data_IF_787375310734
#
_entry.id   IF_787375310734
#
_cell.length_a   1.000
_cell.length_b   1.000
_cell.length_c   1.000
_cell.angle_alpha   90.00
_cell.angle_beta   90.00
_cell.angle_gamma   90.00
#
_symmetry.space_group_name_H-M   'P 1'
#
loop_
_entity.id
_entity.type
_entity.pdbx_description
1 polymer ?
#
# COMPACT_ATOMS: atom_id res chain seq x y z
N UNK A 1 -56.10 34.52 -34.63
CA UNK A 1 -54.72 34.60 -34.97
C UNK A 1 -54.15 34.85 -34.08
N UNK A 2 -54.13 35.66 -32.88
CA UNK A 2 -53.22 35.76 -31.14
C UNK A 2 -53.10 34.38 -30.85
N UNK A 3 -53.72 33.84 -30.59
CA UNK A 3 -53.50 32.04 -30.21
C UNK A 3 -52.51 31.24 -30.70
N UNK A 4 -52.53 31.38 -32.66
CA UNK A 4 -51.62 30.62 -32.74
C UNK A 4 -50.06 31.47 -32.67
N UNK A 5 -49.90 33.08 -32.75
CA UNK A 5 -48.91 33.50 -32.33
C UNK A 5 -48.35 33.57 -31.08
N UNK A 6 -48.97 33.19 -30.31
CA UNK A 6 -48.36 33.16 -28.54
C UNK A 6 -47.77 31.55 -28.83
N UNK A 7 -48.55 30.60 -29.13
CA UNK A 7 -47.53 29.07 -28.90
C UNK A 7 -46.52 29.10 -30.54
N UNK A 8 -46.45 29.89 -31.14
CA UNK A 8 -45.40 29.85 -31.77
C UNK A 8 -44.16 30.50 -31.14
N UNK A 9 -44.33 31.92 -30.19
CA UNK A 9 -43.13 32.64 -29.55
C UNK A 9 -42.58 31.36 -28.45
N UNK A 10 -43.79 30.49 -27.92
CA UNK A 10 -43.53 30.11 -26.56
C UNK A 10 -42.30 28.57 -27.24
N UNK A 11 -42.80 28.18 -28.42
CA UNK A 11 -42.18 26.87 -29.37
C UNK A 11 -40.60 27.57 -29.54
N UNK A 12 -40.35 28.75 -30.07
CA UNK A 12 -39.34 29.33 -30.40
C UNK A 12 -38.33 29.69 -28.92
N UNK A 13 -39.12 29.92 -27.87
CA UNK A 13 -37.94 30.28 -26.66
C UNK A 13 -37.49 28.93 -25.92
N UNK A 14 -38.77 27.87 -25.65
CA UNK A 14 -38.63 26.81 -25.43
C UNK A 14 -36.93 26.11 -26.49
N UNK A 15 -37.48 26.39 -27.98
CA UNK A 15 -36.01 25.81 -28.75
C UNK A 15 -34.62 26.52 -28.43
N UNK A 16 -34.89 28.01 -28.04
CA UNK A 16 -33.66 28.16 -27.26
C UNK A 16 -33.06 28.07 -26.19
N UNK A 17 -34.11 27.69 -25.39
CA UNK A 17 -33.63 27.25 -23.90
C UNK A 17 -33.32 25.94 -23.80
N UNK A 18 -33.31 25.20 -24.47
CA UNK A 18 -33.06 23.99 -24.82
C UNK A 18 -32.00 23.84 -25.55
N UNK A 19 -31.18 24.49 -26.19
CA UNK A 19 -30.53 24.95 -27.11
C UNK A 19 -28.89 25.45 -25.95
N UNK A 20 -29.77 26.46 -25.02
CA UNK A 20 -28.85 26.95 -24.18
C UNK A 20 -28.34 26.12 -22.89
N UNK A 21 -29.28 25.22 -22.47
CA UNK A 21 -29.28 24.11 -21.67
C UNK A 21 -28.52 22.53 -22.29
N UNK A 22 -28.59 22.58 -23.80
CA UNK A 22 -27.72 21.90 -23.99
C UNK A 22 -25.92 22.19 -24.02
N UNK A 23 -25.89 23.66 -24.60
CA UNK A 23 -24.25 23.99 -24.49
C UNK A 23 -24.01 23.94 -23.19
N UNK A 24 -25.29 23.98 -21.96
CA UNK A 24 -24.02 24.59 -20.54
C UNK A 24 -23.82 23.03 -20.50
N UNK A 25 -24.68 22.08 -20.61
CA UNK A 25 -24.43 20.55 -20.63
C UNK A 25 -23.34 19.93 -20.90
N UNK A 26 -22.93 20.30 -22.08
CA UNK A 26 -21.50 20.03 -22.75
C UNK A 26 -20.63 20.89 -22.61
N UNK A 27 -20.37 21.92 -21.51
CA UNK A 27 -19.54 23.06 -20.94
C UNK A 27 -19.31 22.57 -19.79
N UNK A 28 -19.79 22.09 -19.08
CA UNK A 28 -20.29 21.46 -17.91
C UNK A 28 -19.49 20.05 -17.79
N UNK A 29 -19.45 18.78 -18.78
CA UNK A 29 -19.42 17.80 -18.50
C UNK A 29 -17.74 18.22 -19.20
N UNK A 30 -17.32 19.20 -20.34
CA UNK A 30 -15.87 19.06 -20.39
C UNK A 30 -14.91 19.76 -19.24
N UNK A 31 -15.75 20.77 -18.36
CA UNK A 31 -15.37 21.30 -17.22
C UNK A 31 -14.61 20.09 -16.23
N UNK A 32 -15.75 19.02 -16.03
CA UNK A 32 -15.85 17.81 -14.86
C UNK A 32 -14.66 16.98 -15.81
N UNK A 33 -14.81 16.44 -16.52
CA UNK A 33 -13.57 15.57 -17.47
C UNK A 33 -11.91 16.72 -17.20
N UNK A 34 -12.19 17.77 -17.10
CA UNK A 34 -10.69 18.20 -16.80
C UNK A 34 -10.50 18.67 -15.23
N UNK A 35 -11.58 18.69 -14.73
CA UNK A 35 -11.00 18.90 -13.49
C UNK A 35 -11.04 16.98 -12.88
N UNK A 36 -11.11 15.73 -13.47
CA UNK A 36 -10.94 14.64 -13.15
C UNK A 36 -9.51 14.43 -13.72
N UNK A 37 -9.05 14.43 -14.93
CA UNK A 37 -8.03 14.58 -15.00
C UNK A 37 -6.90 15.19 -14.22
N UNK A 38 -6.92 16.47 -13.83
CA UNK A 38 -5.90 17.36 -12.99
C UNK A 38 -5.94 16.69 -11.39
N UNK A 39 -7.31 16.42 -11.13
CA UNK A 39 -6.79 15.37 -9.91
C UNK A 39 -6.30 13.79 -10.27
N UNK A 40 -6.42 13.49 -11.15
CA UNK A 40 -5.57 11.97 -11.85
C UNK A 40 -4.03 12.68 -11.62
N UNK A 41 -3.59 13.78 -12.37
CA UNK A 41 -2.32 14.18 -12.46
C UNK A 41 -1.96 14.89 -11.23
N UNK A 42 -2.25 15.30 -10.18
CA UNK A 42 -2.06 15.84 -8.64
C UNK A 42 -1.66 14.58 -8.06
N UNK A 43 -3.07 13.40 -7.71
CA UNK A 43 -2.72 12.33 -7.40
C UNK A 43 -1.52 11.66 -7.75
N UNK A 44 -1.03 11.50 -9.06
CA UNK A 44 -0.30 10.93 -9.71
C UNK A 44 1.53 11.59 -9.30
N UNK A 45 1.34 12.92 -8.87
CA UNK A 45 2.76 13.85 -8.51
C UNK A 45 2.76 13.50 -6.80
N UNK A 46 1.63 13.46 -6.31
CA UNK A 46 1.30 12.94 -4.95
C UNK A 46 1.68 11.27 -4.45
N UNK A 47 3.29 10.74 -4.89
CA UNK A 47 3.75 9.54 -4.66
C UNK A 47 3.89 9.02 -3.26
N UNK A 48 3.94 10.20 -2.30
CA UNK A 48 4.36 9.62 -1.34
C UNK A 48 3.14 9.62 -0.07
N UNK A 49 2.91 9.12 0.75
CA UNK A 49 1.76 8.86 2.17
C UNK A 49 2.41 10.24 2.56
N UNK A 50 1.23 11.20 3.29
CA UNK A 50 1.88 12.37 3.97
C UNK A 50 2.14 11.93 5.65
N UNK A 51 1.85 10.97 5.89
CA UNK A 51 1.43 10.61 7.23
C UNK A 51 2.68 9.86 7.21
N UNK A 52 3.54 9.29 6.97
CA UNK A 52 4.83 8.42 7.25
C UNK A 52 5.60 9.04 6.03
N UNK A 53 5.86 9.21 5.04
CA UNK A 53 6.68 10.05 3.65
C UNK A 53 7.18 8.88 3.01
N UNK A 54 6.33 7.86 3.10
CA UNK A 54 7.26 6.24 2.82
C UNK A 54 5.88 6.57 1.27
N UNK A 55 6.63 5.68 0.72
CA UNK A 55 5.44 5.68 -1.33
C UNK A 55 4.65 5.15 -0.91
N UNK A 56 2.93 5.52 -1.14
CA UNK A 56 1.57 5.28 -1.18
C UNK A 56 1.50 4.60 -1.99
N UNK A 57 0.31 3.14 -1.83
CA UNK A 57 0.02 2.29 -2.93
C UNK A 57 0.20 2.49 -4.00
N UNK A 58 -0.14 3.63 -4.89
CA UNK A 58 -0.30 4.40 -6.37
C UNK A 58 1.42 3.77 -6.87
N UNK A 59 2.25 4.60 -6.32
CA UNK A 59 3.50 4.55 -6.41
C UNK A 59 4.26 3.27 -6.15
N UNK A 60 3.94 2.23 -5.19
CA UNK A 60 4.23 0.98 -5.14
C UNK A 60 4.18 -0.08 -6.14
N UNK A 61 2.32 0.07 -6.39
CA UNK A 61 2.30 -0.64 -7.71
C UNK A 61 2.76 -0.72 -8.96
N UNK A 62 3.01 0.96 -9.25
CA UNK A 62 4.14 1.21 -10.05
C UNK A 62 5.64 0.83 -10.69
N UNK A 63 6.31 0.88 -9.14
CA UNK A 63 7.39 0.42 -8.52
C UNK A 63 7.64 -0.82 -8.78
N UNK A 64 6.77 -2.00 -8.11
CA UNK A 64 6.41 -3.23 -8.59
C UNK A 64 6.58 -3.78 -9.92
N UNK A 65 5.73 -3.12 -11.18
CA UNK A 65 5.98 -2.97 -12.37
C UNK A 65 7.51 -2.69 -12.86
N UNK A 66 7.86 -1.98 -12.80
CA UNK A 66 8.98 -1.18 -13.27
C UNK A 66 10.13 -2.28 -12.59
N UNK A 67 10.44 -2.82 -11.47
CA UNK A 67 11.42 -3.53 -10.52
C UNK A 67 10.99 -5.26 -11.19
N UNK A 68 10.09 -5.30 -11.76
CA UNK A 68 9.74 -7.01 -12.29
C UNK A 68 10.44 -7.35 -13.84
N UNK A 69 10.36 -5.67 -14.55
CA UNK A 69 10.38 -6.06 -15.60
C UNK A 69 11.80 -5.55 -15.55
N UNK A 70 12.49 -5.12 -14.65
CA UNK A 70 14.22 -4.95 -14.63
C UNK A 70 14.03 -6.00 -14.43
N UNK A 71 13.97 -7.01 -13.17
CA UNK A 71 14.78 -8.11 -12.37
C UNK A 71 14.45 -9.21 -13.67
N UNK A 72 13.36 -9.09 -14.51
CA UNK A 72 13.18 -10.00 -15.40
C UNK A 72 13.81 -9.67 -16.93
N UNK A 73 14.13 -9.21 -17.00
CA UNK A 73 15.06 -8.79 -18.41
C UNK A 73 16.37 -9.06 -17.57
N UNK A 74 16.94 -8.84 -16.69
CA UNK A 74 18.86 -9.31 -16.07
C UNK A 74 18.80 -10.77 -15.36
N UNK A 75 17.73 -11.65 -15.34
CA UNK A 75 17.94 -12.86 -14.83
C UNK A 75 18.20 -12.50 -13.09
N UNK A 76 17.49 -11.69 -12.42
CA UNK A 76 17.46 -11.32 -11.12
C UNK A 76 16.75 -11.38 -10.19
N UNK A 77 17.16 -11.66 -8.70
CA UNK A 77 15.78 -12.16 -7.98
C UNK A 77 15.17 -10.86 -7.58
N UNK A 78 13.74 -11.26 -7.56
CA UNK A 78 12.68 -9.87 -6.75
C UNK A 78 11.83 -10.32 -5.47
N UNK A 79 12.13 -9.54 -4.60
CA UNK A 79 11.49 -10.07 -2.91
C UNK A 79 10.46 -9.12 -2.70
N UNK A 80 9.38 -9.65 -2.86
CA UNK A 80 8.50 -8.47 -1.23
C UNK A 80 8.24 -8.97 -0.10
N UNK A 81 8.03 -8.02 0.67
CA UNK A 81 7.95 -7.95 2.11
C UNK A 81 6.61 -7.33 2.62
N UNK A 82 4.99 -8.20 2.70
CA UNK A 82 3.78 -7.36 3.21
C UNK A 82 4.47 -7.60 4.77
N UNK A 83 3.80 -6.80 5.37
CA UNK A 83 4.07 -6.44 6.78
C UNK A 83 2.84 -5.42 7.12
N UNK A 84 2.42 -5.83 8.76
CA UNK A 84 1.04 -5.37 9.29
C UNK A 84 1.63 -5.39 10.71
N UNK A 85 0.94 -4.57 11.42
CA UNK A 85 1.32 -4.29 12.82
C UNK A 85 0.48 -4.87 13.43
N UNK A 86 0.55 -5.89 14.17
CA UNK A 86 -0.45 -6.55 15.05
C UNK A 86 -0.69 -6.03 16.64
N UNK A 87 -2.10 -5.67 16.55
CA UNK A 87 -2.57 -5.18 17.75
C UNK A 87 -3.17 -3.74 17.41
N UNK A 88 -2.66 -3.18 16.28
CA UNK A 88 -2.81 -1.58 16.16
C UNK A 88 -3.80 -0.85 16.78
N UNK A 89 -5.24 -1.59 16.11
CA UNK A 89 -6.70 -0.96 16.73
C UNK A 89 -6.71 -1.15 18.27
N UNK A 90 -6.17 -2.23 18.92
CA UNK A 90 -6.41 -1.84 20.36
C UNK A 90 -5.28 -1.15 20.88
N UNK A 91 -4.10 -0.85 20.47
CA UNK A 91 -3.53 0.41 20.59
C UNK A 91 -3.86 1.77 20.57
N UNK A 92 -4.73 1.97 19.48
CA UNK A 92 -5.28 3.17 19.07
C UNK A 92 -6.65 3.22 20.04
N UNK A 93 -7.73 1.98 20.40
CA UNK A 93 -8.49 2.24 21.10
C UNK A 93 -7.90 2.34 22.82
N UNK A 94 -6.68 2.21 23.23
CA UNK A 94 -6.56 2.72 24.12
C UNK A 94 -5.48 3.66 24.65
N UNK A 95 -4.92 4.01 23.22
CA UNK A 95 -4.34 4.97 23.76
C UNK A 95 -4.36 6.65 22.61
N UNK A 96 -4.97 6.12 22.03
CA UNK A 96 -5.77 7.18 20.91
C UNK A 96 -5.12 6.70 19.56
N UNK A 97 -5.50 7.88 18.70
CA UNK A 97 -5.12 7.77 16.88
C UNK A 97 -3.91 8.25 16.77
N UNK A 98 -3.31 9.70 17.97
CA UNK A 98 -2.34 10.18 17.88
C UNK A 98 -1.33 9.38 17.92
N UNK A 99 -1.22 8.01 19.20
CA UNK A 99 -0.39 7.32 19.31
C UNK A 99 -0.01 6.63 17.99
N UNK A 100 -1.24 6.10 17.63
CA UNK A 100 -1.14 5.23 16.33
C UNK A 100 -0.68 5.70 14.98
N UNK A 101 -0.71 6.84 14.84
CA UNK A 101 0.04 7.56 14.14
C UNK A 101 1.76 7.76 14.38
N UNK A 102 1.89 8.13 15.41
CA UNK A 102 3.59 7.83 16.23
C UNK A 102 3.92 6.68 15.63
N UNK A 103 3.12 5.42 15.86
CA UNK A 103 3.83 3.70 15.79
C UNK A 103 4.02 3.93 14.07
N UNK A 104 3.11 4.33 13.07
CA UNK A 104 2.87 4.40 11.97
C UNK A 104 4.38 4.84 11.40
N UNK A 105 4.52 6.08 12.07
CA UNK A 105 6.03 6.70 11.39
C UNK A 105 7.03 6.23 11.89
N UNK A 106 7.07 5.26 12.92
CA UNK A 106 8.18 4.93 13.98
C UNK A 106 8.46 3.87 12.75
N UNK A 107 7.68 2.90 12.68
CA UNK A 107 7.72 1.86 11.56
C UNK A 107 8.09 2.19 10.12
N UNK A 108 8.13 3.24 9.68
CA UNK A 108 8.26 4.41 8.64
C UNK A 108 10.20 4.23 8.39
N UNK A 109 10.14 4.99 9.63
CA UNK A 109 11.65 5.21 9.97
C UNK A 109 12.55 4.10 10.28
N UNK A 110 12.08 2.94 10.39
CA UNK A 110 12.81 1.23 10.67
C UNK A 110 12.83 1.48 9.56
N UNK A 111 11.82 0.92 8.54
CA UNK A 111 11.87 0.79 6.92
C UNK A 111 12.99 1.55 6.36
N UNK A 112 13.19 2.88 6.38
CA UNK A 112 14.07 3.61 5.82
C UNK A 112 15.29 3.47 6.08
N UNK A 113 15.54 2.78 7.64
CA UNK A 113 17.09 2.80 8.28
C UNK A 113 17.41 1.20 7.53
N UNK A 114 16.61 0.40 7.35
CA UNK A 114 16.73 -0.99 6.78
C UNK A 114 16.59 -1.17 5.10
N UNK A 115 16.22 -0.08 4.49
CA UNK A 115 16.08 -0.25 2.96
C UNK A 115 17.20 0.29 2.41
N UNK A 116 17.99 -0.18 1.23
CA UNK A 116 18.97 0.48 0.24
C UNK A 116 17.94 1.36 -0.53
N UNK A 117 18.81 2.47 -1.13
CA UNK A 117 18.25 3.07 -2.55
C UNK A 117 17.48 2.79 -3.37
N UNK A 118 17.86 1.60 -4.02
CA UNK A 118 17.70 0.30 -4.84
C UNK A 118 16.08 -0.01 -4.04
N UNK A 119 15.99 -0.11 -2.86
CA UNK A 119 14.75 -0.35 -2.26
C UNK A 119 13.59 -0.09 -2.39
N UNK A 120 12.41 -0.34 -2.24
CA UNK A 120 10.79 0.68 -2.79
C UNK A 120 9.93 -0.17 -1.20
N UNK A 121 10.13 1.42 -0.08
CA UNK A 121 9.41 0.95 1.17
C UNK A 121 8.46 1.64 0.91
N UNK A 122 6.98 1.11 1.08
CA UNK A 122 5.84 1.63 0.69
C UNK A 122 4.64 2.31 2.10
N UNK A 123 3.80 2.29 2.03
CA UNK A 123 2.82 2.20 3.28
C UNK A 123 1.25 1.78 2.01
N UNK A 124 0.79 0.63 2.55
CA UNK A 124 -0.28 -0.11 1.36
C UNK A 124 -1.39 0.60 1.51
N UNK A 125 -1.84 0.71 3.09
CA UNK A 125 -3.00 1.24 3.81
C UNK A 125 -3.37 0.74 5.35
N UNK A 126 -3.87 1.43 5.97
CA UNK A 126 -4.30 1.62 7.20
C UNK A 126 -2.79 1.64 8.09
N UNK A 127 -2.91 0.33 8.54
CA UNK A 127 -1.88 -0.25 9.58
C UNK A 127 -0.28 -1.42 8.65
N UNK A 128 -0.49 -1.26 7.15
CA UNK A 128 -0.28 -2.52 6.31
C UNK A 128 0.89 -1.69 5.74
N UNK A 129 2.41 -2.08 5.33
CA UNK A 129 3.43 -1.50 4.84
C UNK A 129 3.81 -2.62 4.01
N UNK A 130 4.68 -2.44 2.99
CA UNK A 130 5.07 -3.25 1.84
C UNK A 130 6.81 -2.73 1.63
N UNK A 131 7.60 -3.85 1.43
CA UNK A 131 8.99 -3.43 1.07
C UNK A 131 9.39 -4.72 0.03
N UNK A 132 9.41 -3.49 -1.49
CA UNK A 132 10.16 -4.34 -2.60
C UNK A 132 11.75 -4.29 -2.09
N UNK A 133 12.13 -5.36 -3.08
CA UNK A 133 13.51 -5.80 -3.25
C UNK A 133 14.50 -5.95 -4.02
N UNK A 134 15.03 -5.24 -4.92
CA UNK A 134 15.41 -6.11 -5.89
C UNK A 134 16.70 -6.69 -5.89
N UNK A 135 17.05 -7.60 -6.68
CA UNK A 135 18.32 -8.33 -7.01
C UNK A 135 18.62 -8.81 -5.74
N UNK A 136 17.50 -9.39 -4.94
CA UNK A 136 17.17 -10.01 -3.12
C UNK A 136 17.10 -11.30 -3.10
N UNK A 137 17.88 -12.59 -3.03
CA UNK A 137 17.60 -13.95 -2.55
C UNK A 137 16.33 -13.72 -1.59
N UNK A 138 16.22 -15.06 -1.02
CA UNK A 138 15.23 -15.37 -0.36
C UNK A 138 15.71 -15.24 1.35
N UNK A 139 17.40 -15.42 1.27
CA UNK A 139 18.10 -15.75 2.61
C UNK A 139 18.13 -14.16 2.74
N UNK A 140 18.75 -13.67 1.94
CA UNK A 140 18.66 -11.64 2.48
C UNK A 140 17.68 -11.02 2.67
N UNK A 141 16.36 -11.49 2.02
CA UNK A 141 14.97 -11.06 2.31
C UNK A 141 14.57 -11.26 4.13
N UNK A 142 15.11 -12.61 4.45
CA UNK A 142 14.83 -12.88 5.99
C UNK A 142 15.76 -12.05 6.56
N UNK A 143 16.76 -11.91 6.39
CA UNK A 143 17.80 -11.17 7.09
C UNK A 143 17.31 -9.77 7.53
N UNK A 144 16.53 -9.13 6.30
CA UNK A 144 15.79 -7.94 5.95
C UNK A 144 14.52 -7.47 6.81
N UNK A 145 13.90 -8.51 7.28
CA UNK A 145 12.53 -8.47 7.84
C UNK A 145 12.91 -8.98 8.87
N UNK A 146 14.12 -9.85 9.34
CA UNK A 146 14.59 -9.22 10.69
C UNK A 146 14.77 -8.45 11.71
N UNK A 147 15.89 -7.79 11.31
CA UNK A 147 16.28 -6.37 11.59
C UNK A 147 14.58 -5.19 11.40
N UNK A 148 14.09 -5.51 10.82
CA UNK A 148 13.27 -4.70 11.17
C UNK A 148 12.44 -5.24 11.86
N UNK A 149 11.79 -6.38 11.90
CA UNK A 149 10.92 -6.71 12.92
C UNK A 149 11.51 -6.23 14.69
N UNK A 150 13.32 -6.61 15.02
CA UNK A 150 14.04 -6.51 15.98
C UNK A 150 13.90 -4.82 16.09
N UNK A 151 14.47 -3.88 15.13
CA UNK A 151 14.59 -2.60 15.29
C UNK A 151 12.94 -2.01 15.78
N UNK A 152 11.74 -2.28 15.33
CA UNK A 152 10.33 -1.99 15.65
C UNK A 152 9.87 -2.42 17.02
N UNK A 153 10.63 -3.70 17.68
CA UNK A 153 10.10 -3.97 18.39
C UNK A 153 11.28 -3.00 20.08
N UNK A 154 12.49 -2.43 19.52
CA UNK A 154 13.30 -1.85 20.24
C UNK A 154 12.91 -0.47 20.81
N UNK A 155 12.07 0.30 19.60
CA UNK A 155 11.89 1.22 19.29
C UNK A 155 10.54 1.45 20.69
N UNK A 156 9.81 0.25 20.50
CA UNK A 156 8.76 0.12 21.30
C UNK A 156 9.09 0.67 22.50
N UNK A 157 9.98 -0.08 23.56
CA UNK A 157 9.82 0.07 24.66
C UNK A 157 10.33 1.76 24.86
N UNK A 158 10.57 2.38 24.33
CA UNK A 158 11.08 3.98 24.52
C UNK A 158 9.65 4.37 24.36
N UNK A 159 8.42 4.11 23.67
CA UNK A 159 7.06 4.78 23.92
C UNK A 159 6.32 4.39 25.07
N UNK A 160 6.42 3.63 26.05
CA UNK A 160 6.09 3.45 27.29
C UNK A 160 5.58 4.69 27.89
N UNK A 161 3.92 5.50 27.68
CA UNK A 161 3.50 6.26 28.29
C UNK A 161 3.37 5.63 30.04
N UNK A 162 3.15 6.67 30.52
CA UNK A 162 3.36 6.78 31.71
C UNK A 162 1.72 5.77 32.45
N UNK A 163 2.17 4.81 33.09
CA UNK A 163 1.16 4.75 33.93
C UNK A 163 -0.29 3.78 33.17
N UNK A 164 -0.46 3.32 31.93
CA UNK A 164 -1.56 2.50 31.34
C UNK A 164 -0.46 1.15 31.09
N UNK A 165 -1.98 -0.16 31.13
CA UNK A 165 -1.52 -1.43 30.96
C UNK A 165 -0.58 -1.51 29.36
N UNK A 166 0.53 -2.01 29.29
CA UNK A 166 1.32 -2.88 28.11
C UNK A 166 0.79 -3.18 27.21
N UNK A 167 -0.30 -2.45 26.10
CA UNK A 167 -0.47 -2.66 24.96
C UNK A 167 0.74 -3.24 23.73
N UNK A 168 0.92 -4.24 23.89
CA UNK A 168 2.34 -4.42 22.87
C UNK A 168 1.84 -4.58 21.42
N UNK A 169 2.70 -4.01 20.83
CA UNK A 169 2.96 -4.31 19.03
C UNK A 169 3.77 -5.45 18.96
N UNK A 170 3.55 -5.91 17.63
CA UNK A 170 4.21 -6.64 17.13
C UNK A 170 4.10 -6.66 15.35
N UNK A 171 5.06 -7.15 14.51
CA UNK A 171 5.01 -7.25 13.13
C UNK A 171 4.76 -8.73 12.56
N UNK A 172 3.54 -8.62 12.21
CA UNK A 172 3.06 -9.66 11.18
C UNK A 172 3.81 -9.63 9.78
N UNK A 173 4.84 -10.27 9.26
CA UNK A 173 5.33 -10.32 8.13
C UNK A 173 5.32 -11.71 6.78
N UNK A 174 5.13 -11.10 5.62
CA UNK A 174 4.70 -12.17 4.36
C UNK A 174 5.64 -12.22 3.61
N UNK A 175 6.70 -12.97 3.74
CA UNK A 175 7.95 -13.04 2.70
C UNK A 175 7.76 -13.92 1.18
N UNK A 176 7.54 -12.98 0.06
CA UNK A 176 7.40 -13.90 -1.18
C UNK A 176 9.00 -13.75 -1.98
N UNK A 177 9.72 -14.48 -2.66
CA UNK A 177 11.06 -14.17 -3.96
C UNK A 177 10.20 -14.63 -4.96
N UNK A 178 10.82 -13.90 -6.16
CA UNK A 178 9.99 -14.77 -7.89
C UNK A 178 11.99 -15.12 -7.64
N UNK A 179 12.23 -16.16 -8.22
CA UNK A 179 13.45 -16.62 -9.07
C UNK A 179 13.01 -16.38 -10.71
N UNK A 180 12.87 -15.28 -11.17
CA UNK A 180 12.45 -15.51 -12.61
C UNK A 180 13.10 -15.96 -13.47
N UNK A 181 12.45 -17.16 -13.52
CA UNK A 181 13.23 -17.96 -14.43
C UNK A 181 11.41 -18.73 -15.11
N UNK A 182 11.30 -17.62 -16.01
CA UNK A 182 9.90 -17.98 -16.52
C UNK A 182 8.73 -16.42 -15.95
N UNK A 183 7.37 -16.36 -17.13
CA UNK A 183 6.87 -15.16 -17.02
C UNK A 183 6.14 -15.74 -15.95
N UNK A 184 6.54 -15.44 -14.80
CA UNK A 184 5.33 -14.93 -13.38
C UNK A 184 5.55 -13.84 -13.33
N UNK A 185 3.29 -12.78 -13.58
CA UNK A 185 3.34 -12.00 -13.03
C UNK A 185 3.71 -11.15 -12.03
N UNK A 186 4.17 -9.95 -12.04
CA UNK A 186 4.54 -9.31 -11.03
C UNK A 186 2.83 -8.97 -9.89
N UNK A 187 1.80 -9.31 -10.10
CA UNK A 187 0.72 -9.52 -9.25
C UNK A 187 0.91 -10.99 -8.54
N UNK A 188 1.13 -12.05 -8.64
CA UNK A 188 1.73 -13.34 -8.48
C UNK A 188 2.51 -13.07 -7.19
N UNK A 189 3.75 -11.83 -7.24
CA UNK A 189 4.46 -12.26 -6.03
C UNK A 189 3.75 -11.04 -5.15
N UNK A 190 3.27 -10.34 -4.77
CA UNK A 190 2.05 -9.59 -4.20
C UNK A 190 1.25 -10.40 -3.17
N UNK A 191 0.58 -11.25 -4.56
CA UNK A 191 -0.10 -12.01 -3.68
C UNK A 191 0.08 -13.62 -2.89
N UNK A 192 1.13 -13.63 -3.40
CA UNK A 192 1.96 -14.68 -2.91
C UNK A 192 2.86 -14.05 -1.40
N UNK A 193 3.33 -12.62 -1.08
CA UNK A 193 3.67 -12.47 0.00
C UNK A 193 2.06 -11.72 1.00
N UNK A 194 1.59 -11.88 0.36
CA UNK A 194 -0.05 -11.59 1.22
C UNK A 194 -0.71 -12.67 1.83
N UNK A 195 -0.29 -13.55 0.78
CA UNK A 195 -1.28 -15.11 1.80
C UNK A 195 0.03 -15.43 2.69
N UNK A 196 1.21 -15.95 2.22
CA UNK A 196 2.27 -15.43 3.69
C UNK A 196 2.13 -14.61 4.71
N UNK A 197 1.24 -13.40 4.70
CA UNK A 197 1.47 -12.54 5.37
C UNK A 197 -0.02 -12.99 6.67
N UNK A 198 -0.81 -13.19 5.50
CA UNK A 198 -2.54 -14.06 6.00
C UNK A 198 -2.17 -15.25 7.01
N UNK A 199 -0.83 -16.22 6.70
CA UNK A 199 -0.52 -17.19 7.35
C UNK A 199 -0.08 -16.96 8.46
N UNK A 200 1.05 -15.82 8.42
CA UNK A 200 1.45 -15.15 10.01
C UNK A 200 0.41 -14.68 10.85
N UNK A 201 -0.41 -13.67 10.45
CA UNK A 201 -1.63 -13.33 11.12
C UNK A 201 -2.53 -14.77 11.85
N UNK A 202 -2.55 -16.07 11.01
CA UNK A 202 -3.39 -16.65 11.58
C UNK A 202 -2.69 -17.38 12.33
N UNK A 203 -1.57 -17.91 12.46
CA UNK A 203 -0.80 -18.75 12.98
C UNK A 203 -0.18 -18.59 14.53
N UNK A 204 -0.45 -17.18 14.92
CA UNK A 204 -0.03 -16.91 16.16
C UNK A 204 0.69 -15.00 15.90
N UNK A 205 0.71 -14.85 14.84
CA UNK A 205 1.10 -12.97 14.98
C UNK A 205 2.89 -12.85 15.32
N UNK A 206 3.33 -11.94 15.13
CA UNK A 206 4.33 -11.55 15.68
C UNK A 206 5.70 -12.25 14.88
N UNK A 207 5.98 -12.68 13.85
CA UNK A 207 6.60 -13.60 13.10
C UNK A 207 6.67 -13.21 11.40
N UNK A 208 8.02 -13.55 10.96
CA UNK A 208 7.83 -13.65 9.61
C UNK A 208 7.29 -15.23 8.79
N UNK A 209 6.70 -15.54 8.01
CA UNK A 209 5.99 -16.31 7.17
C UNK A 209 6.61 -16.15 5.54
N UNK A 210 7.22 -17.66 4.77
CA UNK A 210 7.57 -17.19 3.82
C UNK A 210 6.93 -18.18 2.57
N UNK A 211 6.54 -17.62 1.76
CA UNK A 211 6.07 -18.09 0.72
C UNK A 211 6.65 -19.42 0.21
N UNK A 212 6.42 -20.64 -0.23
CA UNK A 212 7.25 -21.67 -0.47
C UNK A 212 6.39 -21.84 -1.71
N UNK A 213 6.91 -22.25 -3.18
CA UNK A 213 5.65 -22.73 -4.06
C UNK A 213 6.35 -24.18 -4.42
N UNK A 214 7.38 -24.49 -3.70
CA UNK A 214 7.19 -26.38 -3.75
C UNK A 214 7.71 -26.74 -2.14
N UNK A 215 6.61 -27.88 -1.63
CA UNK A 215 5.27 -28.21 -2.00
C UNK A 215 4.33 -26.74 -2.12
N UNK A 216 3.42 -26.56 -3.09
CA UNK A 216 2.42 -25.84 -3.24
C UNK A 216 1.63 -25.15 -2.25
N UNK A 217 1.76 -24.38 -1.56
CA UNK A 217 1.29 -23.25 -0.48
C UNK A 217 1.95 -23.83 0.45
N UNK A 218 3.04 -24.09 0.75
CA UNK A 218 3.66 -24.61 2.21
C UNK A 218 4.19 -22.92 2.68
N UNK A 219 4.57 -23.05 3.89
CA UNK A 219 4.51 -21.53 4.39
C UNK A 219 5.50 -22.14 5.46
N UNK A 220 7.05 -21.69 5.17
CA UNK A 220 7.75 -21.86 6.02
C UNK A 220 8.06 -20.34 7.05
N UNK A 221 7.47 -20.58 8.60
CA UNK A 221 7.68 -19.94 9.85
C UNK A 221 9.17 -19.40 10.32
N UNK A 222 9.41 -18.53 10.66
CA UNK A 222 11.10 -18.12 11.13
C UNK A 222 10.91 -16.75 12.10
N UNK A 223 11.58 -16.99 12.78
CA UNK A 223 11.59 -15.94 14.17
C UNK A 223 10.31 -15.68 14.68
N UNK A 224 9.41 -16.72 15.27
CA UNK A 224 8.87 -16.97 16.30
C UNK A 224 8.93 -16.58 17.63
N UNK A 225 8.07 -15.84 18.85
CA UNK A 225 8.73 -15.48 19.90
C UNK A 225 8.99 -16.65 20.79
N UNK A 226 10.06 -16.66 21.10
CA UNK A 226 10.93 -17.39 21.86
C UNK A 226 12.16 -18.55 21.61
N UNK A 227 12.67 -17.96 20.64
CA UNK A 227 14.12 -18.79 20.83
C UNK A 227 15.60 -17.75 21.69
#
# INVERSE_FOLDING_TARGET
MEKNLAVHRTRQENLRLHRELTKTLEELRSKNKQLEDAVTQLQAIAATDPLTGLANRRAIDLALEQLYTQCYRYNRDLACIMIDIDGFKQYNDALGHQCGDQLLIQLARVLEANCRRADVAGRFGGDEFIVLLPETDSSTARLVAKRIAEQFELGWDAVRHKGGPPVRCSLSMGLACLRLAGASAAEQLLMQADQALYYAKSTGKGRLCVFNPAPPGTFGCAFARGD
#
